data_IF_134536715722
#
_entry.id   IF_134536715722
#
_cell.length_a   1.000
_cell.length_b   1.000
_cell.length_c   1.000
_cell.angle_alpha   90.00
_cell.angle_beta   90.00
_cell.angle_gamma   90.00
#
_symmetry.space_group_name_H-M   'P 1'
#
loop_
_entity.id
_entity.type
_entity.pdbx_description
1 polymer ?
#
# COMPACT_ATOMS: atom_id res chain seq x y z
N UNK A 1 -12.01 78.52 -33.04
CA UNK A 1 -10.45 78.31 -33.66
C UNK A 1 -9.84 77.64 -32.42
N UNK A 2 -9.53 76.60 -32.14
CA UNK A 2 -8.01 76.00 -31.68
C UNK A 2 -8.00 76.27 -29.87
N UNK A 3 -8.39 74.77 -29.89
CA UNK A 3 -8.20 74.11 -28.26
C UNK A 3 -6.44 73.78 -28.35
N UNK A 4 -5.69 74.51 -27.34
CA UNK A 4 -4.56 73.72 -27.64
C UNK A 4 -4.24 73.21 -26.00
N UNK A 5 -4.19 72.51 -25.44
CA UNK A 5 -3.29 71.49 -24.55
C UNK A 5 -2.91 72.48 -23.50
N UNK A 6 -3.52 71.76 -21.83
CA UNK A 6 -2.74 71.76 -20.95
C UNK A 6 -2.50 69.95 -21.13
N UNK A 7 -1.23 69.54 -20.49
CA UNK A 7 -1.12 67.85 -20.36
C UNK A 7 -0.56 68.24 -18.95
N UNK A 8 -1.62 67.88 -18.10
CA UNK A 8 -1.14 67.62 -16.56
C UNK A 8 -1.57 65.82 -16.51
N UNK A 9 -0.97 65.12 -15.45
CA UNK A 9 -1.03 63.74 -16.02
C UNK A 9 -2.17 62.79 -15.26
N UNK A 10 -3.12 61.91 -16.28
CA UNK A 10 -3.87 60.67 -15.71
C UNK A 10 -2.64 59.88 -14.25
N UNK A 11 -3.78 59.09 -13.36
CA UNK A 11 -3.24 58.54 -12.94
C UNK A 11 -3.07 57.06 -12.96
N UNK A 12 -2.09 56.48 -13.75
CA UNK A 12 -1.84 55.35 -13.78
C UNK A 12 -2.81 54.07 -13.32
N UNK A 13 -4.08 54.25 -13.99
CA UNK A 13 -5.11 53.06 -13.75
C UNK A 13 -4.49 51.63 -14.30
N UNK A 14 -3.80 51.10 -13.51
CA UNK A 14 -3.39 49.66 -13.66
C UNK A 14 -4.77 48.73 -13.59
N UNK A 15 -5.32 48.41 -14.83
CA UNK A 15 -6.48 47.65 -14.68
C UNK A 15 -6.04 46.23 -14.21
N UNK A 16 -6.34 46.13 -12.83
CA UNK A 16 -6.15 44.73 -12.19
C UNK A 16 -7.21 43.78 -13.13
N UNK A 17 -6.59 43.10 -13.80
CA UNK A 17 -6.85 42.14 -14.68
C UNK A 17 -7.81 41.08 -13.55
N UNK A 18 -8.92 40.95 -13.25
CA UNK A 18 -10.19 40.05 -13.45
C UNK A 18 -9.39 38.56 -13.53
N UNK A 19 -8.61 38.41 -12.25
CA UNK A 19 -8.44 37.39 -11.74
C UNK A 19 -9.21 36.72 -10.22
N UNK A 20 -9.53 37.75 -9.64
CA UNK A 20 -10.82 37.72 -8.48
C UNK A 20 -11.44 36.47 -8.83
N UNK A 21 -12.23 36.14 -10.02
CA UNK A 21 -13.38 35.15 -10.09
C UNK A 21 -12.75 33.88 -10.20
N UNK A 22 -11.49 33.67 -9.80
CA UNK A 22 -11.44 31.93 -9.38
C UNK A 22 -11.71 32.24 -7.99
N UNK A 23 -13.01 31.14 -7.78
CA UNK A 23 -13.51 30.74 -6.80
C UNK A 23 -12.58 29.50 -5.72
N UNK A 24 -11.29 29.63 -6.09
CA UNK A 24 -10.48 28.69 -5.14
C UNK A 24 -10.00 30.05 -3.63
N UNK A 25 -10.38 30.75 -3.91
CA UNK A 25 -10.47 31.65 -2.34
C UNK A 25 -10.81 30.99 -1.04
N UNK A 26 -12.26 30.07 -1.23
CA UNK A 26 -12.80 30.07 -0.27
C UNK A 26 -11.91 28.58 0.14
N UNK A 27 -11.14 27.69 -0.71
CA UNK A 27 -10.76 26.51 -0.61
C UNK A 27 -9.54 26.76 0.83
N UNK A 28 -9.28 27.73 0.42
CA UNK A 28 -8.15 28.16 1.95
C UNK A 28 -7.86 28.90 2.96
N UNK A 29 -9.31 29.53 2.90
CA UNK A 29 -9.46 29.86 4.49
C UNK A 29 -10.97 28.92 5.21
N UNK A 30 -11.11 27.74 4.37
CA UNK A 30 -11.86 26.70 5.07
C UNK A 30 -10.84 25.65 5.56
N UNK A 31 -9.43 26.07 5.96
CA UNK A 31 -8.41 24.85 6.04
C UNK A 31 -8.33 25.21 7.45
N UNK A 32 -9.22 25.94 9.04
CA UNK A 32 -9.14 25.07 9.91
C UNK A 32 -8.77 24.40 10.71
N UNK A 33 -8.56 23.15 9.95
CA UNK A 33 -8.63 22.02 10.63
C UNK A 33 -7.11 21.02 10.50
N UNK A 34 -6.48 21.70 9.93
CA UNK A 34 -4.58 21.35 9.85
C UNK A 34 -3.98 22.69 10.37
N UNK A 35 -4.28 23.65 10.69
CA UNK A 35 -4.08 24.54 11.43
C UNK A 35 -4.29 24.09 13.04
N UNK A 36 -5.40 23.55 13.09
CA UNK A 36 -5.72 22.90 14.62
C UNK A 36 -5.02 21.08 14.58
N UNK A 37 -4.36 20.53 13.39
CA UNK A 37 -3.82 19.39 13.31
C UNK A 37 -2.31 19.36 13.93
N UNK A 38 -1.78 20.82 13.71
CA UNK A 38 -0.93 21.65 14.27
C UNK A 38 -0.76 21.92 15.62
N UNK A 39 -1.94 22.52 16.41
CA UNK A 39 -1.57 23.33 17.33
C UNK A 39 -2.52 21.84 18.46
N UNK A 40 -3.19 21.28 18.28
CA UNK A 40 -4.00 20.06 19.55
C UNK A 40 -3.12 19.08 19.68
N UNK A 41 -1.94 19.08 19.26
CA UNK A 41 -0.85 17.27 20.07
C UNK A 41 -0.66 18.06 21.42
N UNK A 42 -1.31 17.31 22.45
CA UNK A 42 -1.54 17.17 24.25
C UNK A 42 0.28 16.48 23.94
N UNK A 43 1.42 17.06 24.43
CA UNK A 43 2.22 16.80 25.01
C UNK A 43 2.40 15.38 25.02
N UNK A 44 2.69 15.33 23.76
CA UNK A 44 3.93 13.84 22.89
C UNK A 44 5.02 14.89 23.00
N UNK A 45 6.06 14.14 24.20
CA UNK A 45 7.31 14.69 24.31
C UNK A 45 8.00 15.11 22.59
N UNK A 46 8.46 15.82 21.75
CA UNK A 46 9.09 15.84 20.89
C UNK A 46 10.16 15.15 20.41
N UNK A 47 10.66 14.98 21.65
CA UNK A 47 11.87 13.33 21.07
C UNK A 47 11.36 12.23 21.01
N UNK A 48 9.86 11.90 21.31
CA UNK A 48 8.85 10.99 21.38
C UNK A 48 8.63 10.72 20.19
N UNK A 49 7.67 11.89 19.54
CA UNK A 49 7.57 11.87 17.92
C UNK A 49 8.69 12.30 17.18
N UNK A 50 9.47 12.24 17.13
CA UNK A 50 10.44 12.43 16.43
C UNK A 50 10.98 10.98 16.37
N UNK A 51 11.06 10.29 17.61
CA UNK A 51 11.46 9.32 17.51
C UNK A 51 10.96 7.89 16.49
N UNK A 52 9.50 8.32 16.59
CA UNK A 52 8.91 7.42 16.23
C UNK A 52 8.84 7.74 14.90
N UNK A 53 8.61 8.96 14.13
CA UNK A 53 9.10 9.29 12.66
C UNK A 53 9.89 9.06 12.00
N UNK A 54 11.55 8.76 13.12
CA UNK A 54 12.78 8.26 12.86
C UNK A 54 12.62 6.63 12.41
N UNK A 55 11.72 5.92 13.28
CA UNK A 55 12.20 4.81 13.26
C UNK A 55 10.75 4.04 12.20
N UNK A 56 10.03 5.30 11.58
CA UNK A 56 9.00 4.77 10.29
C UNK A 56 9.93 4.98 9.16
N UNK A 57 10.54 6.17 9.24
CA UNK A 57 11.68 6.73 7.94
C UNK A 57 12.62 4.76 7.93
N UNK A 58 13.09 4.88 8.78
CA UNK A 58 14.33 3.60 9.38
C UNK A 58 13.24 2.17 8.08
N UNK A 59 12.25 1.49 8.85
CA UNK A 59 11.16 1.24 8.13
C UNK A 59 11.31 1.34 6.78
N UNK A 60 10.61 2.41 6.35
CA UNK A 60 10.41 2.58 4.65
C UNK A 60 11.65 2.52 4.14
N UNK A 61 12.67 2.95 4.42
CA UNK A 61 14.30 2.54 4.17
C UNK A 61 14.18 1.15 3.68
N UNK A 62 14.08 0.24 4.51
CA UNK A 62 14.60 -1.14 4.92
C UNK A 62 13.69 -2.09 4.11
N UNK A 63 12.27 -1.11 3.75
CA UNK A 63 11.33 -1.62 2.96
C UNK A 63 11.84 -1.58 1.43
N UNK A 64 12.05 -0.63 0.75
CA UNK A 64 12.37 -0.21 -0.12
C UNK A 64 13.94 -1.03 -0.75
N UNK A 65 14.58 -0.96 -0.02
CA UNK A 65 15.46 -1.78 -0.37
C UNK A 65 15.08 -3.23 -0.60
N UNK A 66 14.33 -3.99 0.62
CA UNK A 66 13.90 -4.96 0.20
C UNK A 66 13.23 -5.46 -1.27
N UNK A 67 12.33 -4.64 -0.95
CA UNK A 67 11.18 -4.88 -2.08
C UNK A 67 12.06 -4.78 -3.51
N UNK A 68 12.79 -3.47 -3.44
CA UNK A 68 13.72 -2.94 -5.07
C UNK A 68 14.21 -4.34 -5.11
N UNK A 69 14.90 -5.34 -4.33
CA UNK A 69 16.11 -6.68 -4.26
C UNK A 69 15.30 -7.72 -4.86
N UNK A 70 13.76 -7.36 -4.29
CA UNK A 70 12.43 -8.33 -5.12
C UNK A 70 12.43 -8.17 -6.42
N UNK A 71 12.20 -6.87 -6.59
CA UNK A 71 11.83 -7.01 -8.05
C UNK A 71 13.21 -6.84 -8.63
N UNK A 72 14.01 -6.67 -8.69
CA UNK A 72 15.22 -7.16 -9.62
C UNK A 72 15.53 -8.35 -9.67
N UNK A 73 15.41 -9.26 -8.56
CA UNK A 73 15.28 -10.48 -8.62
C UNK A 73 14.47 -11.63 -9.66
N UNK A 74 12.91 -11.26 -9.15
CA UNK A 74 12.02 -11.89 -10.02
C UNK A 74 12.08 -11.13 -11.57
N UNK A 75 12.56 -9.66 -11.83
CA UNK A 75 12.42 -9.64 -13.20
C UNK A 75 13.79 -9.63 -13.82
N UNK A 76 14.41 -10.28 -13.32
CA UNK A 76 16.00 -10.92 -13.94
C UNK A 76 16.60 -12.39 -14.03
N UNK A 77 15.96 -12.78 -13.21
CA UNK A 77 16.89 -13.63 -12.62
C UNK A 77 15.51 -15.44 -12.62
N UNK A 78 14.33 -15.14 -12.86
CA UNK A 78 13.22 -16.31 -12.73
C UNK A 78 12.53 -15.84 -13.41
N UNK A 79 12.27 -17.31 -14.16
CA UNK A 79 10.89 -17.40 -15.40
C UNK A 79 9.60 -16.92 -14.90
N UNK A 80 8.73 -16.03 -15.42
CA UNK A 80 7.32 -15.72 -14.90
C UNK A 80 6.77 -16.63 -14.76
N UNK A 81 5.89 -16.85 -13.71
CA UNK A 81 4.80 -17.74 -13.67
C UNK A 81 3.81 -16.65 -13.10
N UNK A 82 2.66 -17.26 -13.13
CA UNK A 82 1.22 -17.14 -12.04
C UNK A 82 1.94 -16.14 -10.54
N UNK A 83 2.27 -17.19 -9.47
CA UNK A 83 3.10 -17.28 -8.47
C UNK A 83 3.93 -15.65 -8.36
N UNK A 84 5.33 -15.47 -9.43
CA UNK A 84 6.10 -14.79 -9.39
C UNK A 84 5.44 -13.19 -9.63
N UNK A 85 4.51 -13.60 -10.95
CA UNK A 85 3.51 -11.93 -10.99
C UNK A 85 2.96 -11.32 -10.41
N UNK A 86 1.67 -11.96 -9.23
CA UNK A 86 1.36 -11.22 -8.31
C UNK A 86 3.00 -11.02 -7.02
N UNK A 87 3.87 -11.57 -6.46
CA UNK A 87 5.03 -11.08 -5.78
C UNK A 87 5.42 -9.90 -6.52
N UNK A 88 5.83 -10.06 -7.96
CA UNK A 88 6.36 -8.78 -8.68
C UNK A 88 5.46 -7.38 -8.64
N UNK A 89 4.21 -7.67 -8.94
CA UNK A 89 3.19 -6.57 -8.49
C UNK A 89 3.30 -6.04 -7.03
N UNK A 90 2.90 -7.06 -6.37
CA UNK A 90 2.73 -6.55 -4.80
C UNK A 90 4.45 -5.57 -4.13
N UNK A 91 5.61 -6.14 -4.85
CA UNK A 91 6.57 -5.63 -4.64
C UNK A 91 6.67 -4.11 -4.98
N UNK A 92 6.20 -4.13 -6.54
CA UNK A 92 5.92 -3.05 -7.23
C UNK A 92 4.82 -1.68 -6.35
N UNK A 93 3.64 -2.46 -5.69
CA UNK A 93 3.07 -1.53 -5.03
C UNK A 93 3.54 -0.85 -3.99
N UNK A 94 4.32 -1.62 -3.51
CA UNK A 94 5.33 -1.54 -2.09
C UNK A 94 5.87 -0.96 -2.02
N UNK A 95 6.78 -1.01 -3.15
CA UNK A 95 7.87 0.55 -3.22
C UNK A 95 7.28 1.44 -3.63
N UNK A 96 6.45 1.94 -4.11
CA UNK A 96 5.44 2.81 -4.99
C UNK A 96 5.01 3.32 -3.43
N UNK A 97 4.34 2.89 -2.49
CA UNK A 97 4.09 3.07 -1.39
C UNK A 97 4.68 3.94 -0.28
N UNK A 98 6.02 2.68 -0.61
CA UNK A 98 6.94 3.41 0.59
C UNK A 98 7.28 4.70 0.51
N UNK A 99 7.65 4.99 -1.08
CA UNK A 99 8.07 6.01 -1.59
C UNK A 99 7.61 7.41 -2.14
N UNK A 100 6.48 7.23 -1.94
CA UNK A 100 5.70 8.49 -2.45
C UNK A 100 4.91 8.81 -0.77
N UNK A 101 5.06 8.05 0.17
CA UNK A 101 4.91 8.26 1.89
C UNK A 101 6.16 8.97 2.31
N UNK A 102 7.54 8.72 2.06
CA UNK A 102 8.67 9.24 2.66
C UNK A 102 8.30 10.60 1.93
N UNK A 103 8.08 10.96 0.49
CA UNK A 103 8.00 12.38 -0.58
C UNK A 103 6.51 13.23 0.30
N UNK A 104 5.27 12.47 0.75
CA UNK A 104 4.95 12.72 1.76
C UNK A 104 4.86 13.67 2.94
N UNK A 105 5.79 13.06 3.75
CA UNK A 105 6.39 13.40 4.66
C UNK A 105 7.63 14.54 4.60
N UNK A 106 8.56 14.46 3.71
CA UNK A 106 8.96 15.76 3.22
C UNK A 106 8.44 16.99 3.18
N UNK A 107 7.61 16.91 2.21
CA UNK A 107 5.96 17.65 1.94
C UNK A 107 5.77 18.49 2.99
N UNK A 108 4.93 17.38 4.10
CA UNK A 108 4.81 18.00 5.16
C UNK A 108 6.02 18.23 6.08
N UNK A 109 7.07 18.08 6.20
CA UNK A 109 8.39 18.93 7.13
C UNK A 109 8.27 19.82 6.04
N UNK A 110 8.36 20.62 5.01
CA UNK A 110 9.10 21.68 4.20
C UNK A 110 7.72 22.47 4.59
N UNK A 111 6.53 21.80 4.59
CA UNK A 111 5.08 22.99 4.93
C UNK A 111 5.14 23.23 6.38
N UNK A 112 5.52 23.01 7.38
CA UNK A 112 6.02 23.04 8.70
C UNK A 112 6.48 24.11 9.40
N UNK A 113 7.99 24.08 8.21
CA UNK A 113 8.55 24.90 8.38
C UNK A 113 8.61 26.15 7.87
N UNK A 114 8.53 26.54 6.79
CA UNK A 114 8.20 27.49 5.15
C UNK A 114 7.00 27.66 5.12
N UNK A 115 6.51 29.34 4.98
CA UNK A 115 5.21 29.92 4.00
C UNK A 115 4.81 28.84 3.40
N UNK A 116 3.64 28.58 3.59
CA UNK A 116 2.19 27.76 2.62
C UNK A 116 2.30 28.84 1.17
N UNK A 117 2.88 28.01 0.32
CA UNK A 117 2.79 28.25 -1.32
C UNK A 117 1.56 27.46 -1.98
N UNK A 118 0.88 27.84 -2.79
CA UNK A 118 -0.12 27.04 -3.31
C UNK A 118 0.76 25.70 -4.05
N UNK A 119 1.54 26.02 -4.62
CA UNK A 119 2.03 25.03 -5.36
C UNK A 119 2.72 23.71 -4.47
N UNK A 120 3.24 24.40 -3.14
CA UNK A 120 3.68 23.01 -2.27
C UNK A 120 2.58 22.15 -1.72
N UNK A 121 1.24 23.31 -1.42
CA UNK A 121 -0.01 22.30 -0.99
C UNK A 121 -0.29 21.18 -2.16
N UNK A 122 -0.33 21.93 -3.50
CA UNK A 122 -0.75 20.62 -4.73
C UNK A 122 0.04 19.73 -4.46
N UNK A 123 1.59 19.98 -4.47
CA UNK A 123 2.49 18.81 -4.81
C UNK A 123 2.31 17.53 -3.42
N UNK A 124 1.62 18.26 -2.23
CA UNK A 124 1.67 17.68 -1.06
C UNK A 124 0.35 16.35 -1.21
N UNK A 125 -0.41 17.14 -1.98
CA UNK A 125 -2.03 16.48 -2.42
C UNK A 125 -1.72 15.43 -3.33
N UNK A 126 -0.93 16.06 -4.34
CA UNK A 126 -0.41 14.74 -5.44
C UNK A 126 0.25 13.45 -4.66
N UNK A 127 0.95 13.76 -4.00
CA UNK A 127 1.91 12.87 -3.26
C UNK A 127 1.16 12.29 -2.34
N UNK A 128 0.05 12.62 -1.48
CA UNK A 128 -0.79 11.85 -0.74
C UNK A 128 -1.57 10.66 -1.30
N UNK A 129 -2.09 10.96 -2.62
CA UNK A 129 -2.70 10.29 -3.63
C UNK A 129 -2.12 9.18 -4.14
N UNK A 130 -0.89 9.31 -4.62
CA UNK A 130 -0.33 8.69 -4.89
C UNK A 130 0.17 7.55 -4.18
N UNK A 131 0.25 7.79 -2.78
CA UNK A 131 0.34 7.55 -1.29
C UNK A 131 -0.58 6.19 -1.52
N UNK A 132 -2.07 6.71 -1.91
CA UNK A 132 -2.99 6.23 -0.94
C UNK A 132 -3.19 4.69 -1.95
N UNK A 133 -3.21 5.76 -3.72
CA UNK A 133 -3.08 4.51 -5.33
C UNK A 133 -2.23 3.48 -4.73
N UNK A 134 -0.92 3.45 -4.35
CA UNK A 134 -0.02 2.32 -4.42
C UNK A 134 -0.09 1.62 -3.34
N UNK A 135 -0.86 1.98 -2.08
CA UNK A 135 -1.21 1.79 -0.97
C UNK A 135 -2.54 0.73 -1.28
N UNK A 136 -3.16 1.25 -1.60
CA UNK A 136 -5.09 0.18 -1.78
C UNK A 136 -4.62 -1.00 -3.15
N UNK A 137 -3.72 -0.67 -4.01
CA UNK A 137 -2.81 -1.40 -4.52
C UNK A 137 -2.66 -2.81 -3.75
N UNK A 138 -1.29 -2.60 -3.07
CA UNK A 138 -0.55 -3.41 -1.96
C UNK A 138 -1.77 -4.16 -1.85
N UNK A 139 -3.36 -3.44 -0.92
CA UNK A 139 -3.83 -4.44 -0.25
C UNK A 139 -4.63 -5.10 -1.21
N UNK A 140 -4.99 -4.86 -2.34
CA UNK A 140 -5.80 -5.60 -3.20
C UNK A 140 -5.00 -6.94 -4.15
N UNK A 141 -3.70 -6.49 -3.74
CA UNK A 141 -3.00 -7.53 -4.44
C UNK A 141 -2.81 -9.00 -3.46
N UNK A 142 -2.51 -8.16 -2.49
CA UNK A 142 -2.61 -9.20 -1.34
C UNK A 142 -3.82 -10.18 -0.81
N UNK A 143 -4.44 -9.59 -0.79
CA UNK A 143 -5.99 -9.94 -1.35
C UNK A 143 -6.14 -10.99 -2.34
N UNK A 144 -5.96 -10.89 -3.41
CA UNK A 144 -5.92 -11.68 -4.50
C UNK A 144 -4.87 -12.70 -4.55
N UNK A 145 -3.88 -12.66 -3.94
CA UNK A 145 -2.84 -13.76 -3.56
C UNK A 145 -3.47 -14.87 -2.49
N UNK A 146 -3.73 -14.23 -1.28
CA UNK A 146 -4.71 -14.58 -0.53
C UNK A 146 -5.87 -15.48 -0.94
N UNK A 147 -6.83 -15.03 -1.71
CA UNK A 147 -7.72 -15.38 -2.44
C UNK A 147 -7.50 -17.12 -3.65
N UNK A 148 -6.42 -16.62 -4.37
CA UNK A 148 -5.73 -17.37 -5.24
C UNK A 148 -5.33 -18.82 -4.60
N UNK A 149 -5.19 -18.20 -2.94
CA UNK A 149 -4.08 -19.51 -2.01
C UNK A 149 -5.34 -20.61 -1.51
N UNK A 150 -6.60 -19.60 -1.63
CA UNK A 150 -7.14 -20.33 -0.69
C UNK A 150 -8.30 -21.04 -2.02
N UNK A 151 -8.62 -20.85 -3.04
CA UNK A 151 -9.17 -21.57 -4.20
C UNK A 151 -7.93 -22.57 -4.26
N UNK A 152 -6.67 -22.55 -4.75
CA UNK A 152 -5.73 -24.00 -4.67
C UNK A 152 -5.80 -24.85 -4.03
N UNK A 153 -5.96 -24.32 -1.99
CA UNK A 153 -6.19 -25.62 -1.30
C UNK A 153 -7.74 -25.67 -1.45
N UNK A 154 -9.26 -25.10 -1.57
CA UNK A 154 -10.34 -25.71 -1.74
C UNK A 154 -10.78 -26.40 -3.26
N UNK A 155 -9.94 -26.07 -4.36
CA UNK A 155 -10.18 -26.52 -5.39
C UNK A 155 -9.18 -27.08 -6.33
N UNK A 156 -8.01 -28.08 -5.74
CA UNK A 156 -6.88 -28.37 -6.54
C UNK A 156 -7.22 -28.56 -7.60
N UNK A 157 -7.91 -29.81 -8.24
CA UNK A 157 -8.03 -30.24 -9.58
C UNK A 157 -8.38 -28.86 -10.32
N UNK A 158 -9.63 -28.04 -10.41
CA UNK A 158 -9.80 -26.59 -11.15
C UNK A 158 -8.79 -25.62 -11.19
N UNK A 159 -7.96 -25.31 -10.07
CA UNK A 159 -6.94 -24.75 -9.70
C UNK A 159 -5.80 -24.70 -11.45
N UNK A 160 -6.03 -26.50 -11.17
CA UNK A 160 -4.68 -27.03 -11.84
C UNK A 160 -4.72 -27.42 -13.24
N UNK A 161 -6.04 -27.24 -13.49
CA UNK A 161 -6.48 -27.84 -15.27
C UNK A 161 -6.93 -26.82 -15.96
N UNK A 162 -8.17 -26.04 -15.33
CA UNK A 162 -8.08 -25.22 -15.81
C UNK A 162 -7.82 -23.47 -15.67
N UNK A 163 -7.00 -23.44 -14.37
CA UNK A 163 -6.27 -22.12 -14.70
C UNK A 163 -5.73 -21.40 -15.82
N UNK A 164 -5.65 -20.16 -16.54
CA UNK A 164 -5.09 -19.91 -17.46
C UNK A 164 -4.18 -19.02 -17.10
N UNK A 165 -3.20 -19.37 -17.84
CA UNK A 165 -1.33 -19.22 -17.41
C UNK A 165 -1.92 -17.43 -17.39
N UNK A 166 -2.41 -16.39 -18.26
CA UNK A 166 -2.34 -15.00 -18.25
C UNK A 166 -3.68 -14.54 -17.27
N UNK A 167 -4.64 -15.20 -16.55
CA UNK A 167 -4.88 -14.54 -15.46
C UNK A 167 -4.42 -13.76 -14.28
N UNK A 168 -3.30 -14.15 -13.92
CA UNK A 168 -2.51 -13.83 -12.96
C UNK A 168 -2.21 -11.78 -13.40
N UNK A 169 -1.81 -12.20 -14.67
CA UNK A 169 -1.51 -10.47 -15.36
C UNK A 169 -2.75 -9.91 -15.49
N UNK A 170 -3.93 -10.30 -16.17
CA UNK A 170 -4.79 -9.90 -16.22
C UNK A 170 -5.58 -9.49 -14.83
N UNK A 171 -5.66 -10.18 -13.82
CA UNK A 171 -5.99 -9.90 -11.95
C UNK A 171 -4.99 -8.87 -11.85
N UNK A 172 -3.97 -8.53 -11.54
CA UNK A 172 -3.18 -7.40 -11.83
C UNK A 172 -3.74 -5.97 -12.07
N UNK A 173 -3.75 -6.03 -13.54
CA UNK A 173 -4.36 -5.12 -14.57
C UNK A 173 -5.23 -4.19 -13.79
N UNK A 174 -6.35 -5.53 -13.74
CA UNK A 174 -7.59 -5.02 -12.90
C UNK A 174 -7.28 -4.08 -11.72
N UNK A 175 -6.73 -4.82 -10.86
CA UNK A 175 -6.32 -4.24 -9.49
C UNK A 175 -5.53 -2.79 -9.69
N UNK A 176 -4.67 -3.09 -10.27
CA UNK A 176 -4.42 -1.34 -11.10
C UNK A 176 -5.22 -0.25 -11.33
N UNK A 177 -6.26 -0.91 -12.38
CA UNK A 177 -7.56 0.03 -12.88
C UNK A 177 -7.86 0.47 -11.95
N UNK A 178 -8.60 -0.45 -10.82
CA UNK A 178 -9.47 -0.39 -9.67
C UNK A 178 -8.34 0.61 -8.46
N UNK A 179 -7.60 0.43 -8.17
CA UNK A 179 -6.83 0.87 -7.16
C UNK A 179 -6.95 2.39 -7.90
N UNK A 180 -6.61 2.80 -9.30
CA UNK A 180 -6.41 4.25 -9.88
C UNK A 180 -7.50 4.76 -9.81
N UNK A 181 -8.91 3.89 -10.01
CA UNK A 181 -10.02 4.63 -10.30
C UNK A 181 -10.68 4.99 -8.42
N UNK A 182 -10.01 4.27 -7.73
CA UNK A 182 -10.72 4.73 -6.41
C UNK A 182 -9.89 6.00 -6.18
N UNK A 183 -8.55 5.96 -6.16
CA UNK A 183 -8.06 7.16 -5.50
C UNK A 183 -8.26 8.12 -6.90
N UNK A 184 -8.90 8.16 -7.78
CA UNK A 184 -9.34 9.40 -8.79
C UNK A 184 -10.78 9.36 -8.47
N UNK A 185 -11.55 8.70 -8.13
CA UNK A 185 -12.58 8.92 -7.08
C UNK A 185 -12.82 10.04 -5.82
N UNK A 186 -11.50 9.60 -5.35
CA UNK A 186 -10.95 10.48 -3.84
C UNK A 186 -10.66 11.66 -3.84
N UNK A 187 -9.99 11.90 -4.80
CA UNK A 187 -9.52 13.39 -5.38
C UNK A 187 -10.45 14.30 -5.97
N UNK A 188 -11.47 13.55 -6.43
CA UNK A 188 -12.73 14.40 -7.53
C UNK A 188 -13.38 14.84 -6.06
N UNK A 189 -13.87 13.45 -5.19
CA UNK A 189 -14.80 14.42 -3.84
C UNK A 189 -13.88 15.50 -3.25
N UNK A 190 -12.60 14.95 -2.87
CA UNK A 190 -11.98 16.24 -2.35
C UNK A 190 -12.01 17.76 -2.92
N UNK A 191 -12.06 17.52 -4.03
CA UNK A 191 -12.13 18.92 -5.02
C UNK A 191 -13.32 19.08 -5.17
N UNK A 192 -14.23 18.54 -5.25
CA UNK A 192 -15.79 19.04 -5.19
C UNK A 192 -16.18 19.61 -3.96
N UNK A 193 -15.52 19.30 -2.56
CA UNK A 193 -16.92 19.62 -1.59
C UNK A 193 -17.91 19.10 -1.12
N UNK A 194 -18.35 17.82 -1.79
CA UNK A 194 -19.82 17.72 -2.14
C UNK A 194 -19.83 16.34 -0.86
N UNK A 195 -19.11 16.50 0.22
CA UNK A 195 -19.37 15.38 0.99
C UNK A 195 -18.88 15.94 2.29
N UNK A 196 -20.18 15.94 2.85
CA UNK A 196 -19.57 16.51 4.21
C UNK A 196 -19.20 15.26 5.44
N UNK A 197 -18.74 14.23 4.87
CA UNK A 197 -18.23 13.13 5.60
C UNK A 197 -16.46 13.40 5.10
N UNK A 198 -15.52 12.69 5.97
CA UNK A 198 -14.19 13.25 5.27
C UNK A 198 -13.59 12.15 4.39
N UNK A 199 -13.25 12.63 3.24
CA UNK A 199 -13.04 11.96 1.75
C UNK A 199 -12.22 10.22 2.32
N UNK A 200 -11.13 10.83 3.27
CA UNK A 200 -10.59 9.08 3.69
C UNK A 200 -11.49 8.38 4.06
N UNK A 201 -12.76 8.45 4.29
CA UNK A 201 -13.71 7.31 4.83
C UNK A 201 -13.94 6.30 3.43
N UNK A 202 -13.64 7.01 2.30
CA UNK A 202 -14.18 5.94 1.06
C UNK A 202 -13.58 5.29 0.68
N UNK A 203 -11.92 5.92 0.76
CA UNK A 203 -11.33 4.71 0.55
C UNK A 203 -10.80 3.72 1.24
N UNK A 204 -10.66 4.09 2.33
CA UNK A 204 -10.98 3.35 3.68
C UNK A 204 -11.98 2.28 3.78
N UNK A 205 -13.00 2.75 3.78
CA UNK A 205 -14.13 1.84 3.58
C UNK A 205 -14.31 0.83 2.95
N UNK A 206 -13.58 1.14 1.97
CA UNK A 206 -13.86 0.10 0.31
C UNK A 206 -12.38 -0.71 0.96
N UNK A 207 -11.34 -0.10 0.87
CA UNK A 207 -9.74 -1.53 1.72
C UNK A 207 -10.71 -2.51 2.71
N UNK A 208 -10.73 -1.60 3.58
CA UNK A 208 -11.17 -2.22 5.05
C UNK A 208 -12.39 -2.99 5.05
N UNK A 209 -13.49 -2.67 4.34
CA UNK A 209 -14.48 -3.57 4.26
C UNK A 209 -14.56 -4.16 3.19
N UNK A 210 -13.93 -4.69 2.02
CA UNK A 210 -13.69 -5.36 1.16
C UNK A 210 -12.73 -6.43 1.25
N UNK A 211 -11.33 -6.24 1.88
CA UNK A 211 -9.75 -6.92 1.60
C UNK A 211 -10.60 -7.63 2.49
N UNK A 212 -10.68 -6.76 4.16
CA UNK A 212 -10.22 -7.05 5.71
C UNK A 212 -11.15 -8.51 5.85
N UNK A 213 -12.59 -8.75 5.19
CA UNK A 213 -13.53 -9.90 5.99
C UNK A 213 -12.83 -11.39 4.43
N UNK A 214 -12.48 -10.51 3.43
CA UNK A 214 -11.64 -11.42 2.33
C UNK A 214 -10.88 -12.49 3.10
N UNK A 215 -9.79 -11.32 3.51
CA UNK A 215 -8.31 -11.80 4.11
C UNK A 215 -8.56 -12.57 5.15
N UNK A 216 -9.52 -12.27 6.56
CA UNK A 216 -9.67 -13.20 7.19
C UNK A 216 -10.34 -14.36 7.03
N UNK A 217 -11.35 -14.35 5.87
CA UNK A 217 -12.35 -15.46 5.40
C UNK A 217 -11.32 -16.84 5.18
N UNK A 218 -10.04 -16.13 3.67
CA UNK A 218 -8.86 -16.93 2.93
C UNK A 218 -8.03 -17.32 4.32
N UNK A 219 -7.51 -16.73 5.48
CA UNK A 219 -6.68 -16.68 6.15
C UNK A 219 -7.64 -18.42 7.29
N UNK A 220 -8.78 -17.91 7.53
CA UNK A 220 -9.44 -18.69 8.41
C UNK A 220 -9.32 -20.35 7.75
N UNK A 221 -10.08 -19.98 6.46
CA UNK A 221 -10.06 -21.71 5.47
C UNK A 221 -8.55 -22.23 5.57
N UNK A 222 -7.31 -21.80 5.26
CA UNK A 222 -6.58 -22.09 5.07
C UNK A 222 -5.81 -22.25 6.69
N UNK A 223 -6.08 -22.22 7.69
CA UNK A 223 -5.83 -22.86 9.09
C UNK A 223 -6.72 -23.85 9.28
N UNK A 224 -7.73 -23.74 8.64
CA UNK A 224 -8.68 -25.10 9.27
C UNK A 224 -8.14 -26.23 8.20
N UNK A 225 -7.72 -26.43 7.12
CA UNK A 225 -6.95 -26.86 5.97
C UNK A 225 -5.86 -27.78 6.45
N UNK A 226 -5.02 -26.38 6.55
CA UNK A 226 -3.34 -26.81 7.37
C UNK A 226 -3.94 -27.71 8.77
N UNK A 227 -4.66 -27.42 9.38
CA UNK A 227 -5.24 -28.28 10.73
C UNK A 227 -5.79 -29.61 10.59
N UNK A 228 -6.63 -29.74 9.81
CA UNK A 228 -7.42 -30.98 9.03
C UNK A 228 -6.74 -31.97 8.48
N UNK A 229 -5.75 -31.45 7.93
CA UNK A 229 -4.57 -32.58 7.22
C UNK A 229 -3.47 -33.08 7.91
N UNK A 230 -3.04 -34.42 8.17
CA UNK A 230 -2.00 -34.80 8.85
C UNK A 230 -0.25 -34.70 7.99
N UNK A 231 -0.90 -34.16 6.94
CA UNK A 231 0.39 -34.55 5.86
C UNK A 231 1.56 -33.35 6.29
N UNK A 232 2.48 -34.19 6.77
CA UNK A 232 3.23 -32.94 7.25
C UNK A 232 4.16 -32.38 5.99
N UNK A 233 4.44 -32.47 5.19
CA UNK A 233 5.22 -32.19 3.66
C UNK A 233 4.49 -30.92 2.94
N UNK A 234 3.14 -30.82 2.99
CA UNK A 234 2.45 -29.45 2.47
C UNK A 234 2.37 -28.50 3.28
N UNK A 235 2.63 -28.58 4.74
CA UNK A 235 2.60 -27.69 5.74
C UNK A 235 3.35 -26.44 5.55
N UNK A 236 4.40 -26.67 4.93
CA UNK A 236 5.58 -25.90 4.87
C UNK A 236 5.63 -24.49 3.89
N UNK A 237 5.22 -24.47 2.66
CA UNK A 237 4.49 -23.75 2.03
C UNK A 237 3.57 -22.59 2.74
N UNK A 238 2.61 -23.18 3.09
CA UNK A 238 0.95 -23.56 3.65
C UNK A 238 1.44 -22.26 5.27
N UNK A 239 2.36 -22.36 5.70
CA UNK A 239 2.64 -21.66 7.00
C UNK A 239 3.86 -20.11 6.68
N UNK A 240 3.80 -20.12 5.09
CA UNK A 240 4.12 -19.25 5.03
C UNK A 240 3.21 -18.08 4.84
N UNK A 241 2.49 -18.64 3.95
CA UNK A 241 1.38 -18.24 2.79
C UNK A 241 0.56 -17.49 4.26
N UNK A 242 0.31 -18.38 5.33
CA UNK A 242 -0.26 -18.04 6.46
C UNK A 242 0.28 -17.09 7.83
N UNK A 243 1.23 -17.13 7.62
CA UNK A 243 2.44 -15.86 8.16
C UNK A 243 2.13 -14.56 8.04
N UNK A 244 2.23 -14.02 6.19
CA UNK A 244 2.15 -13.54 5.83
C UNK A 244 0.76 -13.05 5.61
N UNK A 245 -0.19 -13.71 5.73
CA UNK A 245 -1.47 -13.59 6.08
C UNK A 245 -1.88 -13.01 7.87
N UNK A 246 -1.79 -13.41 8.47
CA UNK A 246 -1.34 -13.15 9.59
C UNK A 246 -0.77 -11.86 10.06
N UNK A 247 0.47 -11.78 9.29
CA UNK A 247 1.38 -10.66 9.53
C UNK A 247 0.37 -9.11 8.84
N UNK A 248 -0.60 -9.42 8.11
CA UNK A 248 -1.23 -8.37 7.00
C UNK A 248 -2.39 -8.21 7.94
N UNK A 249 -3.36 -9.40 8.60
CA UNK A 249 -4.17 -9.07 9.60
C UNK A 249 -3.76 -8.21 10.81
N UNK A 250 -2.33 -8.43 11.07
CA UNK A 250 -1.52 -8.10 12.51
C UNK A 250 -1.42 -6.62 11.97
N UNK A 251 -1.03 -6.29 11.05
CA UNK A 251 -0.45 -4.54 10.83
C UNK A 251 -1.74 -3.61 9.55
N UNK A 252 -2.66 -4.31 8.81
CA UNK A 252 -3.22 -3.66 8.19
C UNK A 252 -4.62 -3.56 8.96
N UNK A 253 -5.87 -4.27 10.23
CA UNK A 253 -6.33 -4.38 10.52
C UNK A 253 -5.91 -2.70 11.65
N UNK A 254 -5.06 -2.71 12.39
CA UNK A 254 -4.83 -1.91 13.39
C UNK A 254 -4.68 0.03 12.47
N UNK A 255 -4.43 -0.34 11.35
CA UNK A 255 -4.50 0.69 10.64
C UNK A 255 -6.38 1.10 10.17
N UNK A 256 -7.20 -0.06 9.51
CA UNK A 256 -8.18 0.66 9.27
C UNK A 256 -9.37 0.61 10.47
N UNK A 257 -8.86 0.09 11.29
CA UNK A 257 -9.60 0.11 13.05
C UNK A 257 -9.34 1.27 13.49
N UNK A 258 -8.15 2.09 13.65
CA UNK A 258 -7.76 3.41 14.57
C UNK A 258 -8.13 4.27 13.41
N UNK A 259 -8.31 4.12 12.13
CA UNK A 259 -8.95 5.38 11.10
C UNK A 259 -10.73 5.17 11.49
N UNK A 260 -11.29 4.05 11.56
CA UNK A 260 -12.68 3.99 11.96
C UNK A 260 -12.82 4.86 12.89
N UNK A 261 -11.76 4.46 14.21
CA UNK A 261 -12.13 4.77 15.79
C UNK A 261 -12.03 6.62 16.01
N UNK A 262 -11.09 7.35 15.07
CA UNK A 262 -10.54 8.69 14.67
C UNK A 262 -12.07 9.20 13.85
N UNK A 263 -13.04 8.54 12.79
CA UNK A 263 -13.62 8.76 12.45
C UNK A 263 -15.07 9.00 13.36
N UNK A 264 -15.31 8.13 13.96
CA UNK A 264 -16.59 8.27 15.03
C UNK A 264 -15.67 8.85 16.13
N UNK A 265 -14.54 9.27 16.89
CA UNK A 265 -14.17 9.34 18.13
C UNK A 265 -13.80 11.05 17.75
N UNK A 266 -12.56 11.41 18.67
CA UNK A 266 -11.69 12.67 18.97
C UNK A 266 -10.92 12.37 17.47
N UNK A 267 -10.29 13.06 17.30
CA UNK A 267 -9.01 13.27 16.55
C UNK A 267 -8.09 12.89 17.34
N UNK A 268 -6.91 11.94 17.43
CA UNK A 268 -5.83 11.96 18.34
C UNK A 268 -4.40 11.69 17.31
N UNK A 269 -3.56 12.51 17.26
CA UNK A 269 -2.75 12.75 15.96
C UNK A 269 -1.85 11.26 16.65
N UNK A 270 -1.63 10.68 17.83
CA UNK A 270 -0.25 9.90 18.16
C UNK A 270 -1.71 8.11 17.35
N UNK A 271 -2.54 8.41 17.23
CA UNK A 271 -3.27 7.00 16.70
C UNK A 271 -3.26 7.19 14.96
N UNK A 272 -3.22 8.18 14.59
CA UNK A 272 -3.02 8.13 13.16
C UNK A 272 -1.60 7.93 12.95
N UNK A 273 -0.70 8.25 13.70
CA UNK A 273 0.76 8.06 13.73
C UNK A 273 1.06 6.61 14.01
N UNK A 274 0.69 5.82 14.74
CA UNK A 274 0.77 4.65 14.66
C UNK A 274 -0.14 3.96 13.93
N UNK A 275 -0.88 3.53 13.43
CA UNK A 275 -1.88 3.88 12.12
C UNK A 275 -1.04 3.86 10.87
N UNK A 276 -0.06 5.15 10.46
CA UNK A 276 1.02 5.15 9.26
C UNK A 276 2.36 4.46 9.34
N UNK A 277 2.74 4.20 10.44
CA UNK A 277 3.23 3.21 11.12
C UNK A 277 3.17 1.82 10.71
N UNK A 278 2.26 1.04 11.01
CA UNK A 278 1.55 -0.01 10.97
C UNK A 278 1.68 -0.03 9.51
N UNK A 279 1.03 1.01 8.96
CA UNK A 279 0.78 0.87 7.00
C UNK A 279 2.47 0.60 6.48
N UNK A 280 3.32 1.38 6.96
CA UNK A 280 5.02 1.20 6.59
C UNK A 280 4.94 0.20 6.95
N UNK A 281 4.90 -0.96 8.25
CA UNK A 281 5.36 -2.16 8.02
C UNK A 281 4.84 -3.51 7.42
N UNK A 282 3.61 -2.86 7.03
CA UNK A 282 2.90 -4.19 6.28
C UNK A 282 3.23 -3.93 4.67
N UNK A 283 3.88 -2.82 4.22
CA UNK A 283 4.42 -2.41 3.10
C UNK A 283 5.90 -3.10 2.76
N UNK A 284 6.71 -3.21 3.72
CA UNK A 284 7.62 -3.45 4.09
C UNK A 284 8.47 -4.71 4.75
N UNK A 285 7.51 -5.67 5.10
CA UNK A 285 8.06 -7.11 5.80
C UNK A 285 7.52 -7.77 4.93
N UNK A 286 7.26 -7.70 3.78
CA UNK A 286 6.69 -8.66 2.36
C UNK A 286 8.43 -9.21 2.30
N UNK A 287 9.43 -8.35 1.82
CA UNK A 287 10.71 -9.69 1.23
C UNK A 287 11.54 -9.99 2.74
N UNK A 288 11.21 -9.83 4.03
CA UNK A 288 11.41 -10.51 5.08
C UNK A 288 10.79 -11.64 5.20
N UNK A 289 9.50 -12.06 4.95
CA UNK A 289 8.69 -12.94 4.86
C UNK A 289 9.41 -13.92 4.49
N UNK A 290 9.70 -13.64 2.85
CA UNK A 290 10.03 -13.88 1.51
C UNK A 290 11.59 -14.84 1.85
N UNK A 291 12.33 -13.95 2.74
CA UNK A 291 13.98 -14.92 2.87
C UNK A 291 13.84 -15.95 4.55
N UNK A 292 12.59 -15.49 5.24
CA UNK A 292 12.74 -16.41 6.53
C UNK A 292 12.21 -18.12 6.04
N UNK A 293 10.96 -17.67 4.82
CA UNK A 293 10.42 -18.75 4.40
C UNK A 293 11.19 -19.72 3.36
N UNK A 294 12.42 -18.80 2.79
CA UNK A 294 13.49 -19.82 1.71
C UNK A 294 14.28 -20.44 2.71
N UNK A 295 14.48 -19.83 4.03
CA UNK A 295 15.47 -20.63 4.82
C UNK A 295 15.37 -21.63 5.59
N UNK A 296 15.31 -22.82 4.86
CA UNK A 296 15.27 -24.55 5.60
C UNK A 296 15.98 -24.46 6.89
N UNK A 297 15.65 -24.65 7.67
CA UNK A 297 15.84 -24.95 9.45
C UNK A 297 17.07 -25.87 8.95
N UNK A 298 18.59 -25.60 9.79
CA UNK A 298 19.91 -25.86 8.95
C UNK A 298 20.28 -27.45 9.31
N UNK A 299 20.74 -28.34 8.89
CA UNK A 299 21.37 -29.04 9.43
C UNK A 299 23.23 -28.71 9.03
N UNK A 300 24.05 -28.91 10.02
CA UNK A 300 25.21 -28.45 10.40
C UNK A 300 26.02 -28.05 9.13
N UNK A 301 26.62 -28.20 7.94
CA UNK A 301 27.47 -28.04 7.00
C UNK A 301 26.92 -27.17 5.64
N UNK A 302 26.43 -25.77 5.74
CA UNK A 302 26.58 -25.27 4.53
C UNK A 302 26.45 -23.90 5.09
N UNK A 303 27.03 -23.28 3.65
CA UNK A 303 27.63 -21.58 4.29
C UNK A 303 25.98 -20.64 4.73
N UNK A 304 26.29 -19.48 5.03
CA UNK A 304 24.61 -18.57 5.23
C UNK A 304 24.25 -18.77 3.76
N UNK A 305 23.01 -18.95 3.84
CA UNK A 305 22.58 -18.60 2.77
C UNK A 305 22.26 -17.14 1.89
N UNK A 306 22.84 -17.05 1.43
CA UNK A 306 22.38 -15.31 0.50
C UNK A 306 21.07 -15.68 0.55
N UNK A 307 20.16 -13.97 0.36
CA UNK A 307 19.21 -13.50 -0.21
C UNK A 307 18.46 -14.14 -1.29
N UNK A 308 19.14 -14.03 -2.32
CA UNK A 308 19.32 -14.28 -3.50
C UNK A 308 18.97 -16.18 -3.91
N UNK A 309 19.77 -16.76 -2.67
CA UNK A 309 19.02 -18.20 -2.61
C UNK A 309 18.00 -18.86 -2.01
N UNK A 310 17.92 -17.73 -1.18
CA UNK A 310 16.04 -18.33 -0.08
C UNK A 310 14.99 -17.56 -1.22
N UNK A 311 15.60 -16.53 -2.10
CA UNK A 311 13.78 -16.48 -2.73
C UNK A 311 14.07 -17.55 -3.78
N UNK A 312 15.02 -17.99 -4.36
CA UNK A 312 15.27 -18.96 -5.53
C UNK A 312 14.71 -20.52 -5.11
N UNK A 313 14.72 -20.79 -3.47
CA UNK A 313 13.82 -21.94 -2.84
C UNK A 313 12.63 -21.72 -3.13
N UNK A 314 12.09 -20.73 -2.25
CA UNK A 314 10.74 -20.20 -2.42
C UNK A 314 10.42 -20.57 -3.59
N UNK A 315 10.44 -20.02 -4.94
CA UNK A 315 9.98 -19.90 -5.93
C UNK A 315 10.14 -21.37 -7.00
N UNK A 316 11.54 -21.97 -6.41
CA UNK A 316 11.50 -23.04 -6.97
C UNK A 316 10.66 -24.50 -6.73
N UNK A 317 10.67 -24.21 -5.12
CA UNK A 317 9.50 -25.12 -4.41
C UNK A 317 8.31 -25.37 -4.43
N UNK A 318 7.57 -23.92 -4.51
CA UNK A 318 6.86 -23.51 -5.47
C UNK A 318 6.25 -24.21 -7.13
N UNK A 319 6.89 -24.07 -7.40
CA UNK A 319 7.47 -25.04 -9.21
C UNK A 319 7.42 -26.49 -8.87
N UNK A 320 8.21 -26.87 -8.22
CA UNK A 320 8.47 -28.65 -7.94
C UNK A 320 7.32 -28.99 -6.89
N UNK A 321 6.42 -28.32 -6.09
CA UNK A 321 5.42 -28.77 -5.27
C UNK A 321 4.07 -28.56 -6.94
N UNK A 322 4.12 -27.53 -7.71
CA UNK A 322 2.88 -28.08 -8.28
C UNK A 322 3.29 -29.13 -9.81
N UNK A 323 4.69 -28.95 -9.71
CA UNK A 323 4.69 -30.45 -11.20
C UNK A 323 4.62 -31.99 -10.28
N UNK A 324 4.78 -31.89 -9.01
CA UNK A 324 5.01 -33.07 -8.25
C UNK A 324 3.24 -33.58 -8.12
N UNK A 325 2.92 -32.94 -7.88
CA UNK A 325 1.35 -33.00 -7.53
C UNK A 325 0.63 -33.17 -8.76
N UNK A 326 0.74 -32.41 -10.36
CA UNK A 326 0.67 -32.59 -11.04
C UNK A 326 0.59 -33.73 -11.77
N UNK A 327 2.01 -34.83 -11.29
CA UNK A 327 2.14 -36.16 -11.63
C UNK A 327 1.09 -36.86 -11.04
N UNK A 328 1.01 -36.67 -9.49
CA UNK A 328 0.02 -37.46 -8.68
C UNK A 328 -1.62 -37.34 -8.87
N UNK A 329 -1.96 -36.77 -9.65
CA UNK A 329 -3.41 -36.43 -10.37
C UNK A 329 -3.16 -37.21 -11.39
N UNK A 330 -2.22 -36.85 -12.43
CA UNK A 330 -2.29 -38.16 -13.61
C UNK A 330 -2.27 -39.33 -13.47
N UNK A 331 -1.50 -39.54 -12.29
CA UNK A 331 -1.62 -41.51 -11.74
C UNK A 331 -3.14 -41.25 -11.55
N UNK A 332 -3.49 -41.02 -10.97
CA UNK A 332 -4.80 -41.12 -10.06
C UNK A 332 -6.04 -41.27 -10.93
N UNK A 333 -5.58 -40.86 -12.23
CA UNK A 333 -6.84 -41.03 -13.42
C UNK A 333 -6.31 -41.56 -14.38
N UNK A 334 -5.44 -42.22 -14.54
CA UNK A 334 -4.84 -43.56 -15.75
C UNK A 334 -5.08 -44.75 -14.92
#
# INVERSE_FOLDING_TARGET
MDSQKNISALPSEKKKTSWSSLEILPFFTRSHGWEEYLRATPTLDVLTRNLINGSIAIVCILGLIGNGATIYFLACSIKRNSFTTFILNLSMADSGALTFFIITAIFVAVLTLHETTKLLAVFFLLFFELFLFTYSASQFLLTAISLDRCVAVLFPLWHRCHRPPYLSTLVCCLIWILSFLLSAVHFILHQTNSSESSPFLYQLIVNGLLCTPLMVVSTGTLLIHVRSKSQRNQRKPLSVILLALLCFLLFSLPMDALYVIEYFGSYNPLLVTIGIGCAALNSSINPLLYFFVGRKKRGKDQPRASYKIALQRVFKDEQQGSLEEQQAAKEEFS
#
